data_IF_962316668401
#
_entry.id   IF_962316668401
#
_cell.length_a   1.000
_cell.length_b   1.000
_cell.length_c   1.000
_cell.angle_alpha   90.00
_cell.angle_beta   90.00
_cell.angle_gamma   90.00
#
_symmetry.space_group_name_H-M   'P 1'
#
loop_
_entity.id
_entity.type
_entity.pdbx_description
1 polymer ?
#
# COMPACT_ATOMS: atom_id res chain seq x y z
N UNK A 1 12.88 16.54 17.31
CA UNK A 1 13.41 17.80 17.12
C UNK A 1 13.79 18.65 15.75
N UNK A 2 14.64 17.95 14.95
CA UNK A 2 15.19 17.79 13.81
C UNK A 2 14.91 17.71 12.19
N UNK A 3 13.30 17.44 12.24
CA UNK A 3 12.92 16.94 10.90
C UNK A 3 13.14 15.55 10.58
N UNK A 4 12.95 14.70 11.82
CA UNK A 4 13.41 13.38 11.38
C UNK A 4 12.00 12.78 10.72
N UNK A 5 12.31 12.36 9.73
CA UNK A 5 11.18 11.50 9.18
C UNK A 5 10.59 9.95 9.48
N UNK A 6 9.69 9.90 10.60
CA UNK A 6 9.17 8.90 11.73
C UNK A 6 8.05 8.11 10.67
N UNK A 7 7.65 8.51 9.83
CA UNK A 7 6.77 8.26 8.64
C UNK A 7 6.52 8.45 7.67
N UNK A 8 7.03 8.27 6.94
CA UNK A 8 6.55 8.75 4.81
C UNK A 8 6.17 7.86 4.40
N UNK A 9 6.33 8.28 2.51
CA UNK A 9 5.79 7.50 1.66
C UNK A 9 6.92 7.31 1.10
N UNK A 10 7.18 5.66 0.30
CA UNK A 10 7.77 5.43 -0.76
C UNK A 10 7.25 5.10 -1.86
N UNK A 11 8.17 5.25 -2.59
CA UNK A 11 7.51 4.43 -4.07
C UNK A 11 7.95 3.30 -4.17
N UNK A 12 6.91 2.28 -4.36
CA UNK A 12 7.21 0.81 -4.30
C UNK A 12 6.85 0.40 -6.03
N UNK A 13 7.16 -0.76 -6.28
CA UNK A 13 6.90 -1.15 -7.40
C UNK A 13 6.53 -2.92 -6.89
N UNK A 14 4.49 -2.67 -7.59
CA UNK A 14 3.59 -4.17 -7.41
C UNK A 14 3.76 -4.53 -8.88
N UNK A 15 3.24 -5.96 -8.86
CA UNK A 15 2.97 -6.44 -9.83
C UNK A 15 1.51 -7.10 -9.64
N UNK A 16 0.78 -6.97 -10.95
CA UNK A 16 -0.76 -7.55 -11.25
C UNK A 16 -1.12 -7.86 -12.00
N UNK A 17 -1.59 -8.79 -12.01
CA UNK A 17 -2.27 -10.03 -13.09
C UNK A 17 -4.03 -9.49 -13.12
N UNK A 18 -4.00 -9.55 -14.41
CA UNK A 18 -5.91 -9.00 -15.01
C UNK A 18 -6.46 -10.31 -15.72
N UNK A 19 -6.72 -11.06 -14.91
CA UNK A 19 -7.15 -12.68 -15.42
C UNK A 19 -7.58 -12.66 -16.48
N UNK A 20 -8.63 -11.82 -16.94
CA UNK A 20 -9.79 -11.87 -18.56
C UNK A 20 -8.09 -11.88 -19.56
N UNK A 21 -7.00 -10.79 -19.19
CA UNK A 21 -6.22 -10.75 -20.23
C UNK A 21 -5.19 -12.03 -20.48
N UNK A 22 -5.55 -12.78 -19.59
CA UNK A 22 -4.21 -14.41 -19.57
C UNK A 22 -5.29 -15.44 -20.25
N UNK A 23 -4.28 -15.85 -21.09
CA UNK A 23 -4.68 -16.78 -21.69
C UNK A 23 -4.91 -18.04 -21.28
N UNK A 24 -3.38 -18.19 -20.91
CA UNK A 24 -3.03 -19.40 -20.11
C UNK A 24 -2.96 -19.28 -18.08
N UNK A 25 -3.17 -19.27 -17.47
CA UNK A 25 -3.48 -18.69 -16.24
C UNK A 25 -2.20 -19.91 -15.38
N UNK A 26 -2.48 -20.85 -15.59
CA UNK A 26 -1.21 -22.16 -15.34
C UNK A 26 0.07 -21.62 -15.81
N UNK A 27 0.35 -21.44 -16.95
CA UNK A 27 1.78 -21.25 -17.26
C UNK A 27 1.95 -19.91 -17.15
N UNK A 28 1.32 -18.60 -17.23
CA UNK A 28 2.08 -17.89 -16.54
C UNK A 28 2.26 -17.68 -14.81
N UNK A 29 1.41 -18.60 -14.13
CA UNK A 29 2.01 -19.07 -12.61
C UNK A 29 3.78 -19.55 -12.78
N UNK A 30 3.58 -20.31 -13.65
CA UNK A 30 4.79 -21.49 -12.96
C UNK A 30 6.24 -20.25 -13.78
N UNK A 31 5.79 -19.58 -14.93
CA UNK A 31 6.93 -18.29 -15.03
C UNK A 31 6.71 -17.45 -14.33
N UNK A 32 6.57 -17.11 -13.55
CA UNK A 32 6.18 -15.78 -12.65
C UNK A 32 7.03 -16.38 -11.08
N UNK A 33 6.59 -17.72 -10.61
CA UNK A 33 7.36 -18.23 -9.35
C UNK A 33 8.84 -18.67 -10.14
N UNK A 34 9.07 -18.93 -11.16
CA UNK A 34 10.76 -18.86 -11.36
C UNK A 34 11.51 -17.63 -11.79
N UNK A 35 10.87 -16.53 -11.94
CA UNK A 35 10.72 -15.22 -12.25
C UNK A 35 10.96 -14.33 -10.63
N UNK A 36 10.38 -14.66 -9.89
CA UNK A 36 10.10 -13.93 -8.67
C UNK A 36 10.37 -14.50 -7.53
N UNK A 37 10.84 -16.15 -7.77
CA UNK A 37 10.89 -16.98 -6.45
C UNK A 37 9.69 -16.94 -5.40
N UNK A 38 8.67 -17.05 -6.15
CA UNK A 38 7.18 -16.86 -5.69
C UNK A 38 7.27 -18.21 -4.77
N UNK A 39 6.52 -18.41 -3.62
CA UNK A 39 6.35 -19.78 -2.51
C UNK A 39 5.33 -19.95 -3.23
N UNK A 40 4.98 -21.29 -2.78
CA UNK A 40 3.78 -22.39 -2.86
C UNK A 40 2.54 -21.66 -2.43
N UNK A 41 2.42 -21.33 -1.38
CA UNK A 41 1.44 -20.44 -0.57
C UNK A 41 0.94 -19.10 -1.02
N UNK A 42 1.57 -18.25 -1.68
CA UNK A 42 1.47 -17.20 -2.66
C UNK A 42 0.76 -17.64 -3.97
N UNK A 43 1.17 -19.01 -4.25
CA UNK A 43 0.70 -19.34 -5.97
C UNK A 43 -0.70 -19.67 -5.47
N UNK A 44 -0.92 -20.43 -4.41
CA UNK A 44 -2.44 -20.90 -3.86
C UNK A 44 -3.39 -19.64 -3.22
N UNK A 45 -2.47 -19.03 -3.02
CA UNK A 45 -3.53 -17.42 -2.55
C UNK A 45 -3.60 -16.85 -4.03
N UNK A 46 -3.00 -16.45 -4.74
CA UNK A 46 -3.13 -16.04 -6.24
C UNK A 46 -4.07 -16.58 -7.00
N UNK A 47 -4.75 -18.14 -6.88
CA UNK A 47 -5.19 -19.13 -7.55
C UNK A 47 -6.91 -18.91 -6.35
N UNK A 48 -6.93 -18.63 -5.70
CA UNK A 48 -8.05 -18.47 -4.42
C UNK A 48 -8.76 -16.99 -4.84
N UNK A 49 -8.00 -16.24 -4.83
CA UNK A 49 -8.32 -14.55 -5.08
C UNK A 49 -8.46 -14.60 -6.70
N UNK A 50 -8.35 -15.18 -7.81
CA UNK A 50 -8.88 -15.41 -9.36
C UNK A 50 -10.17 -16.18 -9.09
N UNK A 51 -10.26 -17.19 -8.24
CA UNK A 51 -11.73 -18.07 -8.57
C UNK A 51 -13.21 -17.07 -7.36
N UNK A 52 -12.69 -15.71 -6.48
CA UNK A 52 -13.61 -14.78 -5.94
C UNK A 52 -13.48 -13.60 -6.87
N UNK A 53 -12.55 -13.37 -7.36
CA UNK A 53 -12.33 -11.80 -7.78
C UNK A 53 -13.45 -11.97 -9.39
N UNK A 54 -13.99 -10.82 -10.25
CA UNK A 54 -14.53 -10.91 -11.02
C UNK A 54 -13.11 -10.62 -11.91
N UNK A 55 -13.52 -11.26 -13.32
CA UNK A 55 -12.18 -11.38 -14.42
C UNK A 55 -11.02 -10.39 -14.73
N UNK A 56 -12.08 -8.77 -15.19
CA UNK A 56 -11.33 -7.72 -14.98
C UNK A 56 -10.81 -7.20 -13.61
N UNK A 57 -10.71 -7.52 -12.95
CA UNK A 57 -10.56 -7.18 -11.18
C UNK A 57 -8.82 -7.48 -11.13
N UNK A 58 -7.56 -6.45 -10.52
CA UNK A 58 -6.56 -6.90 -10.57
C UNK A 58 -6.49 -7.44 -9.28
N UNK A 59 -5.53 -8.94 -9.67
CA UNK A 59 -5.06 -9.67 -8.58
C UNK A 59 -3.63 -8.79 -8.46
N UNK A 60 -3.18 -8.72 -7.26
CA UNK A 60 -1.88 -8.15 -6.55
C UNK A 60 -1.07 -9.44 -6.38
N UNK A 61 -0.10 -9.57 -7.06
CA UNK A 61 1.03 -11.21 -7.02
C UNK A 61 1.92 -10.57 -6.00
N UNK A 62 2.46 -9.23 -6.06
CA UNK A 62 3.40 -8.51 -4.79
C UNK A 62 3.43 -7.37 -4.73
N UNK A 63 3.42 -6.99 -3.57
CA UNK A 63 3.12 -5.54 -3.18
C UNK A 63 4.45 -4.77 -3.05
N UNK A 64 5.46 -5.52 -2.88
CA UNK A 64 6.70 -4.81 -2.83
C UNK A 64 7.95 -5.64 -3.45
N UNK A 65 8.35 -5.22 -5.05
CA UNK A 65 9.26 -5.86 -5.66
C UNK A 65 10.21 -4.83 -5.57
N UNK A 66 11.69 -5.66 -5.37
CA UNK A 66 12.56 -5.10 -5.72
C UNK A 66 13.09 -4.67 -6.97
N UNK A 67 13.39 -3.26 -6.86
CA UNK A 67 13.99 -3.17 -8.32
C UNK A 67 14.56 -3.84 -9.08
N UNK A 68 15.57 -4.94 -8.99
CA UNK A 68 16.11 -6.23 -9.92
C UNK A 68 15.06 -6.63 -10.29
N UNK A 69 13.79 -7.13 -9.68
CA UNK A 69 12.23 -7.72 -9.80
C UNK A 69 12.11 -7.33 -10.61
N UNK A 70 11.64 -6.03 -10.97
CA UNK A 70 10.54 -5.06 -11.32
C UNK A 70 11.01 -5.38 -13.03
N UNK A 71 12.59 -5.32 -12.74
CA UNK A 71 13.41 -5.30 -14.03
C UNK A 71 13.44 -6.20 -14.72
N UNK A 72 13.62 -7.23 -13.56
CA UNK A 72 13.40 -8.89 -14.62
C UNK A 72 11.97 -9.14 -15.51
N UNK A 73 10.72 -8.91 -14.39
CA UNK A 73 9.34 -8.37 -14.76
C UNK A 73 9.27 -7.54 -15.96
N UNK A 74 9.88 -6.64 -16.54
CA UNK A 74 9.53 -5.98 -17.31
C UNK A 74 10.44 -6.23 -18.27
N UNK A 75 11.73 -7.13 -18.63
CA UNK A 75 12.15 -7.55 -19.61
C UNK A 75 11.34 -8.64 -20.28
N UNK A 76 11.10 -9.48 -19.70
CA UNK A 76 9.52 -10.40 -20.09
C UNK A 76 7.88 -10.10 -20.39
N UNK A 77 7.84 -9.00 -20.29
CA UNK A 77 6.46 -8.72 -20.37
C UNK A 77 5.92 -8.75 -21.74
N UNK A 78 6.71 -8.86 -22.66
CA UNK A 78 6.41 -9.57 -24.04
C UNK A 78 5.33 -10.93 -23.94
N UNK A 79 6.30 -12.16 -22.77
CA UNK A 79 5.76 -13.32 -22.70
C UNK A 79 4.71 -13.08 -21.36
N UNK A 80 4.59 -12.09 -20.88
CA UNK A 80 3.39 -11.99 -19.56
C UNK A 80 2.40 -11.47 -20.23
N UNK A 81 1.28 -11.79 -21.02
CA UNK A 81 0.10 -11.14 -21.20
C UNK A 81 -0.64 -11.51 -20.23
N UNK A 82 -1.04 -10.01 -19.60
CA UNK A 82 -1.99 -9.61 -18.45
C UNK A 82 -1.71 -9.47 -17.57
N UNK A 83 -0.20 -9.42 -17.44
CA UNK A 83 0.90 -9.38 -16.00
C UNK A 83 1.00 -7.43 -16.19
N UNK A 84 0.64 -6.59 -15.69
CA UNK A 84 1.33 -5.05 -15.23
C UNK A 84 2.10 -4.89 -13.90
N UNK A 85 3.21 -4.32 -14.36
CA UNK A 85 4.27 -3.97 -13.47
C UNK A 85 3.63 -2.17 -12.98
N UNK A 86 2.96 -1.75 -11.85
CA UNK A 86 2.73 -0.91 -11.31
C UNK A 86 3.82 -0.14 -10.46
N UNK A 87 3.76 1.04 -10.60
CA UNK A 87 4.62 2.00 -9.28
C UNK A 87 3.31 2.90 -8.73
N UNK A 88 3.60 2.35 -7.42
CA UNK A 88 2.48 3.20 -6.39
C UNK A 88 3.57 3.55 -4.68
N UNK A 89 2.92 4.13 -3.96
CA UNK A 89 2.85 4.62 -2.94
C UNK A 89 2.81 3.93 -1.22
N UNK A 90 3.94 3.09 -0.88
CA UNK A 90 3.29 2.60 0.42
C UNK A 90 4.10 3.35 1.37
N UNK A 91 3.29 3.22 2.84
CA UNK A 91 3.82 3.79 3.67
C UNK A 91 4.88 3.23 4.34
N UNK A 92 5.83 4.09 4.88
CA UNK A 92 7.38 3.72 5.39
C UNK A 92 7.20 3.96 7.47
N UNK A 93 8.31 3.60 8.26
CA UNK A 93 8.47 3.83 8.97
C UNK A 93 9.80 3.68 9.69
N UNK A 94 10.86 4.27 9.21
CA UNK A 94 12.17 4.29 9.08
C UNK A 94 11.89 3.47 10.88
N UNK A 95 11.48 4.21 11.75
CA UNK A 95 11.79 3.48 12.97
C UNK A 95 10.60 2.83 13.54
N UNK A 96 10.24 2.14 12.94
CA UNK A 96 8.80 1.08 13.05
C UNK A 96 9.00 0.68 15.01
N UNK A 97 10.11 -0.25 14.68
CA UNK A 97 10.41 -0.48 16.85
C UNK A 97 10.12 0.17 17.74
N UNK A 98 10.57 1.85 17.78
CA UNK A 98 10.68 2.70 18.60
C UNK A 98 9.14 3.09 18.38
N UNK A 99 8.47 3.69 17.24
CA UNK A 99 7.65 4.40 17.22
C UNK A 99 5.87 3.49 16.41
N UNK A 100 6.00 2.47 16.81
CA UNK A 100 5.23 1.55 16.65
C UNK A 100 3.67 1.92 17.58
N UNK A 101 3.49 1.90 18.98
CA UNK A 101 2.63 2.37 19.99
C UNK A 101 2.24 4.06 19.47
N UNK A 102 2.97 5.04 19.40
CA UNK A 102 2.57 6.77 18.79
C UNK A 102 2.11 6.50 17.44
N UNK A 103 2.68 5.54 16.26
CA UNK A 103 2.31 5.97 15.17
C UNK A 103 1.01 5.17 14.40
N UNK A 104 0.92 3.58 15.10
CA UNK A 104 0.17 2.95 14.47
C UNK A 104 0.61 2.38 13.39
N UNK A 105 -0.14 1.98 12.51
CA UNK A 105 0.13 1.42 11.26
C UNK A 105 -1.36 1.96 10.24
N UNK A 106 -1.04 1.45 8.98
CA UNK A 106 -2.03 1.38 8.09
C UNK A 106 -2.51 0.11 6.95
N UNK A 107 -3.67 -0.05 6.70
CA UNK A 107 -4.09 -1.48 6.70
C UNK A 107 -5.34 -1.16 5.34
N UNK A 108 -5.66 -2.14 5.00
CA UNK A 108 -6.46 -1.89 3.74
C UNK A 108 -8.33 -1.88 4.69
N UNK A 109 -9.03 -0.81 4.23
CA UNK A 109 -10.26 -1.04 5.49
C UNK A 109 -11.24 -2.36 5.09
N UNK A 110 -11.44 -2.59 6.28
CA UNK A 110 -12.79 -3.96 6.22
C UNK A 110 -14.04 -3.20 5.84
N UNK A 111 -15.09 -4.21 5.28
CA UNK A 111 -16.71 -3.96 4.72
C UNK A 111 -17.24 -2.74 5.92
N UNK A 112 -16.78 -2.78 7.33
CA UNK A 112 -17.56 -2.10 8.66
C UNK A 112 -17.05 -0.74 8.51
N UNK A 113 -15.65 -0.61 8.29
CA UNK A 113 -15.11 0.35 8.39
C UNK A 113 -15.17 1.46 7.00
N UNK A 114 -15.33 0.92 5.63
CA UNK A 114 -15.85 1.66 4.63
C UNK A 114 -17.35 1.97 4.38
N UNK A 115 -17.88 0.91 5.32
CA UNK A 115 -19.74 2.07 5.35
C UNK A 115 -20.02 2.99 6.75
N UNK A 116 -19.31 2.79 7.75
CA UNK A 116 -18.94 3.31 8.66
C UNK A 116 -18.32 5.03 9.14
N UNK A 117 -17.14 5.11 7.90
CA UNK A 117 -16.42 6.22 7.69
C UNK A 117 -16.82 6.91 6.65
N UNK A 118 -17.17 8.05 6.52
CA UNK A 118 -18.11 8.73 5.44
C UNK A 118 -16.43 8.85 4.60
N UNK A 119 -15.72 9.02 5.31
CA UNK A 119 -14.67 9.89 4.29
C UNK A 119 -13.68 8.66 3.64
N UNK A 120 -13.49 7.39 4.45
CA UNK A 120 -13.19 6.17 3.55
C UNK A 120 -14.34 5.54 2.36
N UNK A 121 -15.68 5.93 3.00
CA UNK A 121 -16.43 5.75 1.58
C UNK A 121 -16.53 6.72 0.72
N UNK A 122 -16.49 7.85 0.80
CA UNK A 122 -16.72 8.89 -0.57
C UNK A 122 -14.92 8.74 -1.47
N UNK A 123 -14.02 8.57 -0.80
CA UNK A 123 -12.52 8.11 -1.54
C UNK A 123 -12.37 6.55 -1.58
N UNK A 124 -13.22 5.63 -1.30
CA UNK A 124 -12.79 4.37 -1.29
C UNK A 124 -12.74 4.13 -3.22
N UNK A 125 -11.21 3.57 -3.10
CA UNK A 125 -10.29 2.63 -3.99
C UNK A 125 -10.16 1.84 -3.61
N UNK A 126 -9.87 0.42 -4.68
CA UNK A 126 -9.61 -0.83 -4.40
C UNK A 126 -7.75 -0.29 -4.08
N UNK A 127 -7.46 -1.31 -3.20
CA UNK A 127 -6.14 -0.90 -2.60
C UNK A 127 -5.46 0.42 -1.89
N UNK A 128 -6.65 1.07 -1.69
CA UNK A 128 -6.51 2.15 -0.68
C UNK A 128 -6.05 1.91 1.28
N UNK A 129 -5.51 2.25 1.25
CA UNK A 129 -5.15 2.25 3.10
C UNK A 129 -5.26 3.31 3.82
N UNK A 130 -5.99 2.53 5.14
CA UNK A 130 -6.57 3.39 6.30
C UNK A 130 -5.81 3.23 7.54
N UNK A 131 -5.32 4.27 8.35
CA UNK A 131 -4.82 4.38 9.96
C UNK A 131 -6.11 3.32 10.47
N UNK A 132 -5.39 2.79 11.30
CA UNK A 132 -5.91 1.55 12.12
C UNK A 132 -5.87 1.74 13.52
N UNK A 133 -4.58 2.31 13.83
CA UNK A 133 -4.58 2.39 15.46
C UNK A 133 -3.33 4.70 15.17
N UNK A 134 -3.48 4.29 16.56
CA UNK A 134 -2.22 5.78 17.18
C UNK A 134 -2.70 6.44 16.21
N UNK A 135 -1.80 7.62 15.78
CA UNK A 135 -1.41 9.04 14.64
C UNK A 135 -2.10 8.81 13.43
N UNK A 136 -1.55 7.92 12.89
CA UNK A 136 -2.55 7.28 11.66
C UNK A 136 -4.01 7.52 11.66
N UNK A 137 -4.75 6.84 12.65
CA UNK A 137 -5.47 6.58 12.86
C UNK A 137 -6.45 8.22 13.12
N UNK A 138 -6.11 8.89 14.43
CA UNK A 138 -6.64 10.34 14.63
C UNK A 138 -6.20 10.73 13.93
N UNK A 139 -5.28 11.33 13.04
CA UNK A 139 -4.92 12.29 11.98
C UNK A 139 -5.09 11.80 10.73
N UNK A 140 -6.07 11.03 10.36
CA UNK A 140 -6.16 10.43 9.19
C UNK A 140 -6.89 11.15 8.19
N UNK A 141 -8.10 12.30 8.64
CA UNK A 141 -8.38 13.26 7.71
C UNK A 141 -7.23 14.44 7.07
N UNK A 142 -6.27 14.47 8.04
CA UNK A 142 -5.07 14.99 7.61
C UNK A 142 -4.10 14.85 6.50
N UNK A 143 -3.87 13.59 6.74
CA UNK A 143 -2.82 12.32 5.94
C UNK A 143 -3.30 12.17 4.92
N UNK A 144 -4.83 11.86 4.66
CA UNK A 144 -4.72 11.33 3.65
C UNK A 144 -4.73 11.89 2.50
N UNK A 145 -5.23 12.74 2.05
CA UNK A 145 -5.13 13.64 0.92
C UNK A 145 -6.27 13.49 0.08
N UNK A 146 -6.22 13.93 -1.25
CA UNK A 146 -7.20 13.50 -2.34
C UNK A 146 -6.41 12.74 -3.43
N UNK A 147 -7.81 11.67 -3.83
CA UNK A 147 -7.29 11.02 -4.87
C UNK A 147 -6.98 11.58 -6.38
N UNK A 148 -6.65 11.09 -7.29
CA UNK A 148 -6.63 11.98 -8.82
C UNK A 148 -7.69 11.04 -9.19
N UNK A 149 -8.52 11.79 -10.14
CA UNK A 149 -9.80 11.15 -10.77
C UNK A 149 -9.49 11.62 -12.18
N UNK A 150 -9.68 10.35 -13.05
CA UNK A 150 -9.31 10.55 -14.50
C UNK A 150 -10.73 10.06 -15.25
N UNK A 151 -11.52 10.75 -15.88
CA UNK A 151 -12.50 10.21 -16.44
C UNK A 151 -12.24 10.06 -18.19
N UNK A 152 -12.44 8.66 -18.60
CA UNK A 152 -12.22 8.49 -19.75
C UNK A 152 -14.03 8.07 -20.48
N UNK A 153 -13.76 8.41 -21.56
CA UNK A 153 -15.41 7.75 -22.67
C UNK A 153 -15.09 6.77 -23.15
N UNK A 154 -15.84 5.61 -23.06
CA UNK A 154 -15.44 4.33 -23.24
C UNK A 154 -16.20 3.82 -24.42
N UNK A 155 -16.44 2.74 -25.27
CA UNK A 155 -17.01 2.42 -26.55
C UNK A 155 -17.84 1.54 -25.23
N UNK A 156 -18.94 0.48 -26.15
CA UNK A 156 -19.54 -0.39 -25.70
C UNK A 156 -19.04 -1.45 -25.60
N UNK A 157 -17.90 -1.60 -26.23
CA UNK A 157 -17.01 -2.79 -25.42
C UNK A 157 -16.38 -2.33 -24.35
N UNK A 158 -15.62 -1.30 -23.30
CA UNK A 158 -15.57 -0.85 -22.41
C UNK A 158 -13.94 -0.60 -22.39
N UNK A 159 -13.42 -0.53 -23.93
CA UNK A 159 -12.36 0.19 -24.56
C UNK A 159 -12.34 1.80 -24.42
N UNK A 160 -11.11 2.05 -23.67
CA UNK A 160 -11.27 3.57 -23.29
C UNK A 160 -11.17 4.53 -25.16
N UNK A 161 -11.60 5.78 -25.10
CA UNK A 161 -11.58 6.03 -26.38
C UNK A 161 -10.81 7.25 -26.69
N UNK A 162 -11.45 8.59 -25.41
CA UNK A 162 -10.73 9.46 -25.65
C UNK A 162 -10.49 10.27 -23.76
N UNK A 163 -9.53 10.50 -23.52
CA UNK A 163 -9.78 11.25 -22.29
C UNK A 163 -10.59 12.50 -21.92
N UNK A 164 -11.60 12.49 -20.91
CA UNK A 164 -12.85 13.52 -20.68
C UNK A 164 -12.30 14.36 -19.80
N UNK A 165 -11.86 14.42 -18.59
CA UNK A 165 -10.83 14.82 -17.78
C UNK A 165 -10.33 14.24 -16.46
N UNK A 166 -9.04 15.03 -16.38
CA UNK A 166 -8.38 14.47 -14.91
C UNK A 166 -8.29 15.54 -13.95
N UNK A 167 -8.70 15.31 -12.88
CA UNK A 167 -8.50 15.85 -11.94
C UNK A 167 -7.01 15.50 -10.99
N UNK A 168 -6.40 16.39 -10.45
CA UNK A 168 -5.00 16.24 -9.98
C UNK A 168 -5.35 15.94 -8.08
N UNK A 169 -5.00 14.58 -7.97
CA UNK A 169 -4.94 14.74 -6.23
C UNK A 169 -4.23 15.31 -5.58
N UNK A 170 -4.43 15.78 -4.57
CA UNK A 170 -3.74 16.59 -3.31
C UNK A 170 -2.88 15.92 -2.39
N UNK A 171 -1.94 15.72 -2.17
CA UNK A 171 -1.27 15.09 -0.96
C UNK A 171 -1.97 15.85 0.32
N UNK A 172 -1.66 14.26 1.31
CA UNK A 172 -1.67 14.98 2.91
C UNK A 172 -1.07 15.93 3.16
N UNK A 173 -1.54 16.51 4.53
CA UNK A 173 -0.51 17.53 5.04
C UNK A 173 0.16 16.42 5.55
N UNK A 174 1.63 17.47 6.05
CA UNK A 174 2.70 17.18 6.79
C UNK A 174 2.63 17.44 7.94
N UNK A 175 2.50 16.54 9.12
CA UNK A 175 2.55 16.66 10.49
C UNK A 175 3.77 16.64 11.49
N UNK A 176 3.82 17.65 12.04
CA UNK A 176 5.40 17.35 12.68
C UNK A 176 4.81 17.24 14.61
N UNK A 177 5.27 16.31 14.79
CA UNK A 177 5.32 16.11 16.54
C UNK A 177 6.35 16.47 17.23
N UNK A 178 6.25 17.10 18.66
CA UNK A 178 6.92 17.18 19.33
C UNK A 178 7.91 16.42 20.49
N UNK A 179 7.77 15.07 19.85
CA UNK A 179 8.20 13.51 20.49
C UNK A 179 10.12 14.02 20.16
N UNK A 180 11.00 13.75 21.38
CA UNK A 180 12.14 13.80 20.90
C UNK A 180 12.43 12.41 20.61
N UNK A 181 13.26 12.34 19.30
CA UNK A 181 13.47 10.84 18.52
C UNK A 181 14.47 10.24 19.62
N UNK A 182 15.41 11.38 20.44
CA UNK A 182 16.82 10.53 21.24
C UNK A 182 16.40 10.04 22.14
N UNK A 183 15.21 10.53 23.10
CA UNK A 183 14.64 9.94 24.38
C UNK A 183 13.92 8.93 23.75
N UNK A 184 13.11 8.89 22.71
CA UNK A 184 12.40 8.19 22.30
C UNK A 184 12.85 6.47 22.03
N UNK A 185 14.54 6.84 21.26
CA UNK A 185 14.88 5.59 21.40
C UNK A 185 15.63 5.26 22.59
N UNK A 186 15.73 6.16 23.43
CA UNK A 186 16.59 5.35 24.52
C UNK A 186 15.76 4.50 25.39
N UNK A 187 14.42 5.49 25.51
CA UNK A 187 13.18 4.57 26.23
C UNK A 187 12.99 3.05 25.50
N UNK A 188 12.99 3.49 24.26
CA UNK A 188 12.79 1.95 23.55
C UNK A 188 13.82 1.19 24.15
N UNK A 189 15.22 1.55 24.13
CA UNK A 189 16.36 0.64 24.69
C UNK A 189 16.31 0.06 25.96
N UNK A 190 15.84 0.67 26.70
CA UNK A 190 16.05 0.39 28.47
C UNK A 190 14.62 -0.48 28.51
N UNK A 191 13.69 -0.77 27.63
CA UNK A 191 12.26 -1.28 27.98
C UNK A 191 12.43 -2.87 27.37
N UNK A 192 13.28 -2.89 26.03
CA UNK A 192 14.04 -3.95 25.56
C UNK A 192 13.64 -5.01 26.34
N UNK A 193 13.11 -6.18 25.74
CA UNK A 193 12.73 -7.30 26.44
C UNK A 193 12.27 -7.52 27.54
N UNK A 194 11.76 -6.12 27.74
CA UNK A 194 10.99 -5.98 29.52
C UNK A 194 9.42 -5.49 28.73
N UNK A 195 8.67 -6.03 29.75
CA UNK A 195 6.98 -5.33 29.86
C UNK A 195 7.42 -4.14 31.01
N UNK A 196 7.03 -2.88 30.33
CA UNK A 196 6.32 -1.79 31.20
C UNK A 196 6.42 -0.58 30.40
N UNK A 197 6.35 0.44 31.09
CA UNK A 197 6.03 1.87 30.17
C UNK A 197 7.26 3.12 31.13
N UNK A 198 7.49 4.04 30.23
CA UNK A 198 8.30 4.89 30.91
C UNK A 198 7.67 6.70 30.15
N UNK A 199 7.23 7.34 31.60
CA UNK A 199 6.76 8.22 31.66
C UNK A 199 7.71 8.97 32.20
N UNK A 200 8.13 10.32 31.33
CA UNK A 200 8.84 11.54 30.78
C UNK A 200 8.36 12.42 31.20
N UNK A 201 8.42 13.94 32.33
CA UNK A 201 8.73 14.96 32.60
C UNK A 201 9.58 15.98 32.99
N UNK A 202 8.87 17.42 32.16
CA UNK A 202 9.70 18.19 32.48
C UNK A 202 9.53 18.85 34.31
N UNK A 203 10.39 19.03 34.53
CA UNK A 203 10.28 19.64 36.62
C UNK A 203 10.48 20.87 35.79
N UNK A 204 10.00 21.76 34.58
CA UNK A 204 10.67 23.27 34.68
C UNK A 204 8.95 23.93 34.59
#
# INVERSE_FOLDING_TARGET
YFGNIIAGNLKVYQLHIIPEQVENFNYLLVRLKTLLNLSEKKIQKIVNLKNKLKPWDSIIVSENLSWSQFLKVNNYLYDLVGVKPVMTISRNYPFSETYTHVLGYVSQPNEEEILENELVKERFVPGMKIGKLGLEKTLEKQLIGTNAIQRYEVNAYGKRINQLEYQKGLQGSKIRLTVDTEVQKLSAQLLSNKAGSISVMDIY
#
